data_IF_431495526380
#
_entry.id   IF_431495526380
#
_cell.length_a   1.000
_cell.length_b   1.000
_cell.length_c   1.000
_cell.angle_alpha   90.00
_cell.angle_beta   90.00
_cell.angle_gamma   90.00
#
_symmetry.space_group_name_H-M   'P 1'
#
loop_
_entity.id
_entity.type
_entity.pdbx_description
1 polymer ?
#
# COMPACT_ATOMS: atom_id res chain seq x y z
N UNK A 1 23.57 -10.41 -0.47
CA UNK A 1 23.17 -10.09 0.79
C UNK A 1 22.16 -9.09 0.89
N UNK A 2 21.24 -9.70 1.59
CA UNK A 2 19.67 -8.57 2.25
C UNK A 2 20.02 -7.96 3.00
N UNK A 3 20.04 -6.43 3.38
CA UNK A 3 20.48 -5.86 4.43
C UNK A 3 19.21 -4.77 4.46
N UNK A 4 18.96 -3.88 5.80
CA UNK A 4 18.69 -2.59 5.45
C UNK A 4 19.49 -2.04 5.14
N UNK A 5 19.38 -0.28 4.33
CA UNK A 5 20.27 0.66 4.00
C UNK A 5 20.86 1.06 5.54
N UNK A 6 22.12 2.04 5.55
CA UNK A 6 22.72 2.94 6.38
C UNK A 6 22.94 4.47 5.61
N UNK A 7 23.53 5.11 6.41
CA UNK A 7 24.10 6.10 5.96
C UNK A 7 25.10 5.98 4.60
N UNK A 8 25.92 4.81 4.54
CA UNK A 8 26.75 4.45 3.68
C UNK A 8 26.22 4.04 2.56
N UNK A 9 25.39 3.16 2.74
CA UNK A 9 24.04 2.57 1.60
C UNK A 9 23.53 3.79 0.71
N UNK A 10 23.23 4.36 1.74
CA UNK A 10 21.89 5.93 1.02
C UNK A 10 22.28 6.35 -0.42
N UNK A 11 23.37 6.86 -0.21
CA UNK A 11 24.03 7.28 -1.23
C UNK A 11 23.85 6.22 -2.59
N UNK A 12 24.10 5.28 -2.67
CA UNK A 12 24.03 4.09 -3.66
C UNK A 12 23.09 3.71 -3.91
N UNK A 13 21.93 3.57 -2.94
CA UNK A 13 20.38 3.66 -3.05
C UNK A 13 19.54 4.85 -4.32
N UNK A 14 20.43 6.03 -3.58
CA UNK A 14 20.07 7.37 -4.57
C UNK A 14 20.61 6.82 -5.66
N UNK A 15 21.76 6.40 -6.09
CA UNK A 15 21.93 6.50 -7.22
C UNK A 15 21.79 5.57 -8.14
N UNK A 16 21.12 3.91 -7.16
CA UNK A 16 20.44 3.03 -7.70
C UNK A 16 19.02 3.42 -8.37
N UNK A 17 18.04 4.48 -7.61
CA UNK A 17 17.28 4.97 -8.13
C UNK A 17 17.46 6.10 -9.54
N UNK A 18 18.20 6.66 -9.36
CA UNK A 18 18.59 7.98 -10.57
C UNK A 18 18.83 7.44 -11.66
N UNK A 19 19.48 5.94 -11.73
CA UNK A 19 19.83 4.77 -13.09
C UNK A 19 18.65 4.19 -13.30
N UNK A 20 17.78 4.22 -12.24
CA UNK A 20 16.38 3.26 -12.35
C UNK A 20 15.59 4.08 -13.47
N UNK A 21 15.03 5.30 -12.34
CA UNK A 21 14.01 5.84 -13.38
C UNK A 21 14.11 7.04 -14.02
N UNK A 22 15.32 7.93 -13.76
CA UNK A 22 15.92 9.15 -14.44
C UNK A 22 15.33 10.30 -14.06
N UNK A 23 14.31 9.81 -12.83
CA UNK A 23 14.01 11.37 -11.99
C UNK A 23 14.95 12.59 -11.80
N UNK A 24 14.65 13.74 -11.70
CA UNK A 24 15.08 15.28 -11.76
C UNK A 24 15.79 15.19 -10.63
N UNK A 25 16.76 16.20 -10.47
CA UNK A 25 17.55 15.87 -9.00
C UNK A 25 16.65 16.49 -8.03
N UNK A 26 16.00 17.61 -7.82
CA UNK A 26 15.20 18.16 -7.46
C UNK A 26 14.25 17.57 -6.77
N UNK A 27 13.15 17.02 -7.42
CA UNK A 27 12.17 15.67 -7.25
C UNK A 27 12.94 14.86 -6.14
N UNK A 28 14.31 13.94 -6.37
CA UNK A 28 15.07 13.50 -5.83
C UNK A 28 15.32 13.66 -4.12
N UNK A 29 15.35 14.79 -4.45
CA UNK A 29 16.25 15.54 -2.97
C UNK A 29 14.64 16.12 -2.17
N UNK A 30 13.54 16.27 -2.95
CA UNK A 30 12.14 16.17 -2.14
C UNK A 30 11.68 14.79 -1.24
N UNK A 31 11.96 13.77 -2.37
CA UNK A 31 12.10 12.68 -1.70
C UNK A 31 13.06 11.95 -0.78
N UNK A 32 13.88 11.96 -0.93
CA UNK A 32 15.24 11.48 -0.12
C UNK A 32 14.97 12.30 1.10
N UNK A 33 14.66 13.66 1.29
CA UNK A 33 14.50 14.18 2.79
C UNK A 33 12.93 14.51 3.24
N UNK A 34 12.25 14.09 2.55
CA UNK A 34 10.67 13.87 3.56
C UNK A 34 10.24 12.59 3.77
N UNK A 35 10.42 11.38 2.69
CA UNK A 35 9.88 9.66 2.71
C UNK A 35 11.20 9.24 3.11
N UNK A 36 12.28 9.00 1.98
CA UNK A 36 13.32 7.99 2.32
C UNK A 36 14.00 7.61 3.74
N UNK A 37 13.88 7.05 4.40
CA UNK A 37 14.32 5.96 5.53
C UNK A 37 15.08 4.73 5.67
N UNK A 38 16.59 4.82 6.23
CA UNK A 38 17.48 3.96 5.84
C UNK A 38 16.57 2.36 6.78
N UNK A 39 16.17 2.88 7.90
CA UNK A 39 15.50 1.45 8.93
C UNK A 39 13.86 0.85 7.57
N UNK A 40 13.77 1.53 6.82
CA UNK A 40 12.39 1.34 6.35
C UNK A 40 13.06 0.90 4.30
N UNK A 41 14.24 0.74 4.26
CA UNK A 41 14.64 0.58 2.90
C UNK A 41 15.65 -0.47 2.96
N UNK A 42 15.15 -1.81 1.99
CA UNK A 42 15.97 -3.07 2.03
C UNK A 42 16.73 -2.93 0.63
N UNK A 43 17.80 -3.21 0.95
CA UNK A 43 18.91 -3.49 -0.65
C UNK A 43 19.77 -4.66 -0.62
N UNK A 44 19.40 -5.33 -1.76
CA UNK A 44 20.72 -6.23 -1.97
C UNK A 44 22.22 -6.07 -2.23
N UNK A 45 22.74 -6.48 -1.82
CA UNK A 45 24.44 -5.74 -1.48
C UNK A 45 25.44 -7.48 -2.34
N UNK A 46 25.66 -6.67 -3.56
CA UNK A 46 27.10 -7.68 -4.03
C UNK A 46 28.16 -7.14 -3.82
N UNK A 47 29.30 -8.04 -3.07
CA UNK A 47 30.64 -7.44 -2.65
C UNK A 47 30.58 -5.47 -2.51
N UNK A 48 30.24 -5.26 -1.10
CA UNK A 48 30.14 -4.25 -0.63
C UNK A 48 29.35 -2.91 -1.72
N UNK A 49 28.58 -3.63 -2.79
CA UNK A 49 28.10 -2.47 -4.01
C UNK A 49 25.99 -2.81 -3.23
N UNK A 50 25.54 -1.86 -3.00
CA UNK A 50 24.13 -1.88 -2.81
C UNK A 50 23.53 -2.02 -4.54
N UNK A 51 22.76 -3.62 -5.39
CA UNK A 51 22.60 -3.52 -6.85
C UNK A 51 20.88 -3.48 -6.54
N UNK A 52 20.29 -3.58 -5.73
CA UNK A 52 18.94 -3.03 -5.77
C UNK A 52 18.41 -2.81 -4.19
N UNK A 53 17.08 -2.12 -4.63
CA UNK A 53 16.54 -1.46 -3.24
C UNK A 53 14.77 -1.60 -3.61
N UNK A 54 14.20 -1.44 -2.38
CA UNK A 54 13.02 -1.50 -2.16
C UNK A 54 12.44 -1.10 -0.85
N UNK A 55 11.61 0.21 -0.79
CA UNK A 55 11.52 0.87 0.42
C UNK A 55 10.36 0.76 0.85
N UNK A 56 9.99 0.62 1.92
CA UNK A 56 8.37 0.87 2.63
C UNK A 56 8.60 1.82 3.47
N UNK A 57 6.93 2.60 2.99
CA UNK A 57 6.60 3.57 3.42
C UNK A 57 5.48 3.52 4.35
N UNK A 58 6.17 3.72 5.51
CA UNK A 58 4.68 3.84 6.53
C UNK A 58 3.58 4.75 6.48
N UNK A 59 2.50 4.48 6.14
CA UNK A 59 1.13 5.50 6.03
C UNK A 59 0.02 4.61 6.89
N UNK A 60 -0.70 5.52 7.20
CA UNK A 60 -1.98 5.68 8.02
C UNK A 60 -3.19 4.84 6.54
N UNK A 61 -4.11 3.98 7.12
CA UNK A 61 -5.10 4.03 6.25
C UNK A 61 -6.38 3.50 7.06
N UNK A 62 -7.46 4.35 6.38
CA UNK A 62 -8.86 3.75 6.80
C UNK A 62 -9.01 2.73 6.62
N UNK A 63 -9.48 1.43 7.16
CA UNK A 63 -10.09 0.44 6.94
C UNK A 63 -11.45 -0.24 8.12
N UNK A 64 -12.50 -0.32 7.23
CA UNK A 64 -14.08 -0.27 7.78
C UNK A 64 -14.03 0.90 9.14
N UNK A 65 -13.89 2.18 8.49
CA UNK A 65 -13.89 3.38 9.85
C UNK A 65 -12.78 3.46 10.90
N UNK A 66 -11.70 2.05 11.20
CA UNK A 66 -10.54 2.39 11.94
C UNK A 66 -9.02 2.53 10.87
N UNK A 67 -8.10 3.46 11.62
CA UNK A 67 -7.21 3.73 10.92
C UNK A 67 -6.39 3.20 11.52
N UNK A 68 -5.40 1.78 10.32
CA UNK A 68 -4.26 0.85 10.57
C UNK A 68 -3.10 1.13 10.34
N UNK A 69 -1.67 1.13 10.97
CA UNK A 69 -0.87 1.67 10.14
C UNK A 69 -0.67 0.36 8.94
N UNK A 70 -0.08 0.92 7.49
CA UNK A 70 0.33 -0.06 6.39
C UNK A 70 1.60 0.42 6.18
N UNK A 71 1.95 -0.47 5.09
CA UNK A 71 3.42 -0.24 4.61
C UNK A 71 3.27 0.40 2.68
N UNK A 72 3.73 1.35 2.60
CA UNK A 72 3.71 1.74 0.88
C UNK A 72 4.87 1.15 0.14
N UNK A 73 5.07 0.10 -0.75
CA UNK A 73 5.90 -0.39 -1.42
C UNK A 73 6.47 0.42 -2.32
N UNK A 74 7.94 1.03 -2.41
CA UNK A 74 8.02 2.62 -3.34
C UNK A 74 9.21 1.91 -3.99
N UNK A 75 10.65 2.64 -4.95
CA UNK A 75 11.39 2.93 -5.75
C UNK A 75 12.44 1.61 -5.74
N UNK A 76 11.26 0.32 -5.60
CA UNK A 76 11.71 -1.49 -6.40
C UNK A 76 12.33 -1.26 -7.72
N UNK A 77 13.87 -1.72 -7.45
CA UNK A 77 14.76 -1.06 -8.55
C UNK A 77 15.44 -2.12 -8.46
N UNK A 78 16.26 -2.54 -9.26
CA UNK A 78 17.55 -3.07 -9.41
C UNK A 78 18.88 -2.79 -10.75
N UNK A 79 19.76 -2.12 -10.48
CA UNK A 79 20.44 -1.88 -11.74
C UNK A 79 20.60 -2.70 -12.72
N UNK A 80 20.73 -2.16 -14.07
CA UNK A 80 20.10 -3.07 -15.23
C UNK A 80 21.19 -4.20 -15.58
N UNK A 81 22.51 -3.97 -15.62
CA UNK A 81 23.37 -5.45 -15.27
C UNK A 81 22.88 -6.53 -14.61
N UNK A 82 22.08 -5.94 -13.43
CA UNK A 82 21.52 -7.22 -12.31
C UNK A 82 20.52 -7.72 -12.44
N UNK A 83 19.77 -7.54 -13.42
CA UNK A 83 18.44 -7.86 -13.83
C UNK A 83 18.42 -9.03 -14.37
N UNK A 84 17.04 -9.97 -14.11
CA UNK A 84 16.46 -11.38 -14.12
C UNK A 84 17.20 -12.37 -13.39
N UNK A 85 17.92 -12.00 -12.16
CA UNK A 85 18.41 -12.59 -11.17
C UNK A 85 17.63 -12.83 -9.70
N UNK A 86 16.53 -12.64 -9.90
CA UNK A 86 15.96 -12.99 -8.81
C UNK A 86 15.87 -12.14 -7.30
N UNK A 87 16.80 -10.97 -7.29
CA UNK A 87 16.95 -9.87 -6.56
C UNK A 87 15.38 -9.17 -6.11
N UNK A 88 14.41 -8.89 -6.88
CA UNK A 88 13.64 -8.10 -5.84
C UNK A 88 12.39 -9.45 -5.23
N UNK A 89 12.57 -10.37 -6.31
CA UNK A 89 11.89 -11.49 -5.67
C UNK A 89 12.02 -11.51 -3.84
N UNK A 90 13.47 -12.05 -3.44
CA UNK A 90 13.93 -12.28 -2.45
C UNK A 90 13.92 -10.86 -1.79
N UNK A 91 13.70 -9.25 -2.41
CA UNK A 91 13.63 -8.21 -1.29
C UNK A 91 11.64 -8.27 -1.03
N UNK A 92 11.36 -8.49 -2.06
CA UNK A 92 9.63 -8.77 -1.79
C UNK A 92 9.26 -9.57 -0.20
N UNK A 93 9.74 -10.77 -0.47
CA UNK A 93 9.59 -11.83 0.13
C UNK A 93 10.47 -11.38 2.07
N UNK A 94 11.30 -10.91 1.72
CA UNK A 94 11.67 -10.06 3.29
C UNK A 94 10.90 -8.88 3.77
N UNK A 95 10.52 -8.11 2.52
CA UNK A 95 9.53 -7.31 2.80
C UNK A 95 8.06 -7.37 3.74
N UNK A 96 8.29 -8.62 3.20
CA UNK A 96 6.60 -9.38 3.76
C UNK A 96 6.37 -9.90 5.32
N UNK A 97 7.82 -10.60 5.42
CA UNK A 97 8.37 -10.94 6.26
C UNK A 97 8.63 -9.77 7.56
N UNK A 98 9.36 -8.32 7.30
CA UNK A 98 8.98 -7.53 8.10
C UNK A 98 8.38 -6.53 8.45
N UNK A 99 7.33 -6.65 7.56
CA UNK A 99 5.55 -6.17 7.73
C UNK A 99 5.54 -7.14 8.97
N UNK A 100 5.06 -8.56 8.68
CA UNK A 100 4.82 -8.88 9.79
C UNK A 100 4.91 -9.29 10.89
N UNK A 101 6.28 -8.87 11.15
CA UNK A 101 7.16 -8.54 12.57
C UNK A 101 6.53 -7.06 13.09
N UNK A 102 6.27 -6.05 12.11
CA UNK A 102 5.68 -4.85 12.51
C UNK A 102 4.80 -5.11 12.76
N UNK A 103 3.88 -5.95 12.73
CA UNK A 103 2.13 -5.98 12.73
C UNK A 103 1.35 -5.46 12.12
N UNK A 104 2.19 -5.31 10.78
CA UNK A 104 1.06 -5.11 9.37
C UNK A 104 0.61 -5.87 8.83
N UNK A 105 -0.93 -5.47 9.06
CA UNK A 105 -1.75 -6.31 8.41
C UNK A 105 -2.31 -6.17 6.84
N UNK A 106 -1.38 -5.16 5.89
CA UNK A 106 -2.23 -4.58 4.46
C UNK A 106 -0.87 -4.00 4.08
N UNK A 107 0.12 -4.09 3.10
CA UNK A 107 0.57 -3.38 2.17
C UNK A 107 -0.35 -2.95 0.69
N UNK A 108 0.96 -1.60 0.21
CA UNK A 108 0.02 -1.07 -0.91
C UNK A 108 1.08 -1.05 -1.96
N UNK A 109 0.58 -0.64 -3.42
CA UNK A 109 1.45 -0.07 -4.23
C UNK A 109 0.86 0.33 -5.11
N UNK A 110 1.70 1.32 -5.95
CA UNK A 110 1.37 1.90 -7.44
C UNK A 110 2.14 1.23 -8.43
N UNK A 111 1.61 0.36 -9.29
CA UNK A 111 2.34 -0.19 -10.46
C UNK A 111 2.24 0.96 -11.50
N UNK A 112 3.34 1.60 -11.82
CA UNK A 112 3.71 2.62 -13.08
C UNK A 112 3.33 2.33 -14.61
N UNK A 113 3.63 0.84 -14.47
CA UNK A 113 2.91 0.01 -16.06
C UNK A 113 2.32 -1.13 -15.76
N UNK A 114 1.66 -1.19 -17.15
CA UNK A 114 0.21 -2.03 -17.16
C UNK A 114 1.32 -3.87 -16.42
N UNK A 115 2.37 -3.91 -16.97
CA UNK A 115 3.07 -5.09 -17.25
C UNK A 115 2.84 -5.45 -15.74
N UNK A 116 3.37 -4.24 -14.48
CA UNK A 116 3.80 -4.49 -13.35
C UNK A 116 2.47 -5.08 -12.65
N UNK A 117 1.29 -4.92 -12.91
CA UNK A 117 0.22 -5.72 -12.09
C UNK A 117 0.54 -7.12 -12.20
N UNK A 118 0.93 -7.41 -13.72
CA UNK A 118 1.31 -9.14 -13.72
C UNK A 118 2.11 -9.35 -12.92
N UNK A 119 3.21 -8.51 -12.95
CA UNK A 119 4.34 -8.41 -12.03
C UNK A 119 4.05 -8.96 -10.72
N UNK A 120 3.71 -7.66 -10.01
CA UNK A 120 2.93 -8.15 -8.75
C UNK A 120 2.43 -9.33 -8.18
N UNK A 121 1.25 -9.78 -9.09
CA UNK A 121 0.37 -10.69 -8.53
C UNK A 121 0.62 -11.85 -8.14
N UNK A 122 2.07 -12.07 -8.54
CA UNK A 122 2.34 -13.33 -8.80
C UNK A 122 3.39 -13.67 -7.16
N UNK A 123 2.99 -12.26 -6.21
CA UNK A 123 3.58 -12.05 -5.06
C UNK A 123 2.03 -11.64 -3.97
N UNK A 124 1.03 -12.13 -5.16
CA UNK A 124 -0.22 -12.29 -3.79
C UNK A 124 -0.61 -10.73 -3.62
N UNK A 125 -0.12 -9.95 -4.41
CA UNK A 125 -1.02 -8.51 -4.84
C UNK A 125 -2.10 -8.41 -5.46
N UNK A 126 -3.04 -7.49 -5.17
CA UNK A 126 -3.88 -7.93 -6.20
C UNK A 126 -4.83 -5.88 -6.83
N UNK A 127 -5.02 -5.81 -7.73
CA UNK A 127 -5.56 -4.53 -8.45
C UNK A 127 -6.90 -4.24 -6.89
N UNK A 128 -6.55 -3.17 -6.35
CA UNK A 128 -7.64 -2.56 -5.47
C UNK A 128 -8.50 -1.10 -5.72
N UNK A 129 -7.76 -0.55 -6.20
CA UNK A 129 -7.99 1.00 -6.15
C UNK A 129 -7.40 0.96 -8.12
N UNK A 130 -9.30 1.91 -8.35
CA UNK A 130 -9.51 2.43 -9.65
C UNK A 130 -8.30 3.56 -9.76
N UNK A 131 -8.00 4.27 -10.79
CA UNK A 131 -7.22 5.27 -11.40
C UNK A 131 -9.50 6.42 -11.60
N UNK A 132 -8.72 7.74 -10.96
CA UNK A 132 -9.40 8.06 -10.82
C UNK A 132 -9.62 9.02 -11.68
N UNK A 133 -10.96 9.53 -12.25
CA UNK A 133 -11.54 10.22 -13.50
C UNK A 133 -12.18 11.75 -12.86
N UNK A 134 -11.96 11.81 -11.81
CA UNK A 134 -12.30 13.34 -11.38
C UNK A 134 -10.83 13.93 -10.67
N UNK A 135 -11.00 14.77 -10.70
CA UNK A 135 -9.64 15.66 -9.87
C UNK A 135 -10.00 16.02 -8.39
N UNK A 136 -9.23 15.85 -7.86
CA UNK A 136 -9.07 16.00 -6.69
C UNK A 136 -9.09 17.86 -6.03
N UNK A 137 -9.44 18.24 -4.86
CA UNK A 137 -9.26 19.49 -4.56
C UNK A 137 -8.23 20.34 -4.92
N UNK A 138 -7.73 21.09 -5.11
CA UNK A 138 -6.49 21.81 -5.81
C UNK A 138 -5.59 22.12 -4.79
N UNK A 139 -4.21 21.58 -4.98
CA UNK A 139 -2.85 21.77 -3.83
C UNK A 139 -2.44 23.76 -3.45
N UNK A 140 -2.74 23.99 -5.11
CA UNK A 140 -2.93 25.56 -4.95
C UNK A 140 -3.71 26.44 -4.23
N UNK A 141 -4.90 26.10 -4.66
CA UNK A 141 -5.62 26.83 -3.95
C UNK A 141 -6.16 26.99 -3.23
N UNK A 142 -5.27 25.29 -2.00
CA UNK A 142 -5.51 25.58 -0.96
C UNK A 142 -4.49 26.16 -0.09
N UNK A 143 -3.03 25.95 -0.81
CA UNK A 143 -1.74 27.19 -0.13
C UNK A 143 -2.25 28.52 -0.38
N UNK A 144 -2.42 29.16 -1.03
CA UNK A 144 -3.03 30.50 -1.34
C UNK A 144 -4.29 30.99 -0.47
N UNK A 145 -4.89 29.87 0.17
CA UNK A 145 -5.48 30.29 0.95
C UNK A 145 -5.64 30.81 2.28
N UNK A 146 -3.87 29.57 2.52
CA UNK A 146 -3.48 30.29 3.91
C UNK A 146 -2.14 30.51 3.61
N UNK A 147 -2.11 31.78 3.07
CA UNK A 147 -0.71 31.70 3.22
C UNK A 147 0.07 32.52 4.08
N UNK A 148 1.88 31.15 3.96
CA UNK A 148 2.47 31.47 4.82
C UNK A 148 2.45 30.71 6.37
N UNK A 149 0.77 29.65 6.52
CA UNK A 149 0.22 28.75 7.48
C UNK A 149 -0.04 27.23 6.86
N UNK A 150 1.01 26.83 6.34
CA UNK A 150 1.12 25.57 5.87
C UNK A 150 0.27 24.28 6.77
N UNK A 151 -0.01 24.51 8.20
CA UNK A 151 -0.33 23.78 9.08
C UNK A 151 -2.33 24.22 9.56
N UNK A 152 -2.75 25.59 8.86
CA UNK A 152 -3.85 25.86 8.62
C UNK A 152 -4.26 25.33 7.09
N UNK A 153 -3.79 24.72 6.17
CA UNK A 153 -3.95 24.40 4.75
C UNK A 153 -3.74 22.64 4.89
N UNK A 154 -3.12 22.32 5.93
CA UNK A 154 -3.50 20.84 6.18
C UNK A 154 -4.46 20.45 7.25
N UNK A 155 -4.63 21.17 8.19
CA UNK A 155 -6.12 20.96 8.80
C UNK A 155 -7.60 21.12 7.74
N UNK A 156 -7.00 21.85 6.94
CA UNK A 156 -8.53 21.77 5.80
C UNK A 156 -8.22 20.58 4.77
N UNK A 157 -7.21 20.29 4.30
CA UNK A 157 -6.95 19.18 3.53
C UNK A 157 -7.35 17.60 4.34
N UNK A 158 -6.73 17.96 5.36
CA UNK A 158 -7.29 16.43 6.37
C UNK A 158 -8.31 16.02 6.27
N UNK A 159 -9.08 17.57 6.44
CA UNK A 159 -10.77 17.27 6.78
C UNK A 159 -11.31 16.73 5.60
N UNK A 160 -10.87 16.95 4.31
CA UNK A 160 -11.57 16.21 2.73
C UNK A 160 -11.50 15.01 3.13
N UNK A 161 -10.56 14.15 3.45
CA UNK A 161 -10.18 13.01 3.49
C UNK A 161 -9.99 11.59 4.60
N UNK A 162 -10.05 12.50 5.72
CA UNK A 162 -10.05 11.42 7.34
C UNK A 162 -10.85 10.91 7.55
N UNK A 163 -12.06 11.39 7.17
CA UNK A 163 -13.31 10.57 7.23
C UNK A 163 -13.90 9.83 5.94
N UNK A 164 -12.97 9.62 5.31
CA UNK A 164 -13.23 8.50 3.99
C UNK A 164 -12.62 7.07 4.09
N UNK A 165 -13.80 6.21 3.93
CA UNK A 165 -13.17 4.75 4.43
C UNK A 165 -12.48 4.59 3.44
N UNK A 166 -11.54 3.25 3.56
CA UNK A 166 -10.86 2.49 2.50
C UNK A 166 -9.40 3.42 1.61
N UNK A 167 -9.06 4.66 2.52
CA UNK A 167 -8.36 5.75 1.99
C UNK A 167 -7.28 6.01 2.94
N UNK A 168 -6.19 6.19 1.76
CA UNK A 168 -4.71 6.34 2.47
C UNK A 168 -4.55 7.90 2.51
N UNK A 169 -4.35 7.25 4.39
CA UNK A 169 -4.44 8.98 4.81
C UNK A 169 -3.18 9.61 4.96
N UNK A 170 -2.94 10.83 5.31
CA UNK A 170 -1.82 11.88 5.12
C UNK A 170 -1.72 12.45 6.19
N UNK A 171 -0.26 12.26 6.82
CA UNK A 171 0.42 12.97 8.00
C UNK A 171 0.86 14.73 7.55
N UNK A 172 0.92 15.20 8.14
CA UNK A 172 1.74 16.81 8.03
C UNK A 172 2.82 16.67 7.45
N UNK A 173 3.54 15.75 7.63
CA UNK A 173 5.03 15.83 7.17
C UNK A 173 4.76 15.24 5.39
N UNK A 174 3.65 14.07 5.58
CA UNK A 174 3.74 13.66 4.14
C UNK A 174 2.83 14.79 3.52
N UNK A 175 1.62 15.59 3.79
CA UNK A 175 1.51 16.48 3.39
C UNK A 175 2.70 18.33 2.79
N UNK A 176 3.09 18.38 3.68
CA UNK A 176 4.39 19.15 3.58
C UNK A 176 5.04 18.57 2.25
N UNK A 177 5.58 16.91 1.95
CA UNK A 177 6.24 16.62 0.94
C UNK A 177 5.59 16.84 -0.47
N UNK A 178 4.24 16.14 -0.36
CA UNK A 178 3.15 16.23 -1.45
C UNK A 178 3.58 17.69 -2.30
N UNK A 179 3.24 19.23 -0.45
CA UNK A 179 2.83 20.58 -1.40
C UNK A 179 4.76 20.81 -2.15
N UNK A 180 5.60 20.42 -1.06
CA UNK A 180 7.02 20.76 -2.06
C UNK A 180 7.38 20.36 -3.26
N UNK A 181 6.63 18.71 -3.32
CA UNK A 181 6.76 18.49 -5.03
C UNK A 181 6.10 18.99 -5.93
N UNK A 182 4.65 19.01 -5.48
CA UNK A 182 3.87 20.02 -6.64
C UNK A 182 4.16 21.23 -6.82
N UNK A 183 4.62 21.72 -6.12
CA UNK A 183 5.72 23.21 -6.42
C UNK A 183 6.63 23.34 -7.60
N UNK A 184 7.40 22.12 -7.52
CA UNK A 184 8.60 21.75 -8.71
C UNK A 184 7.58 22.13 -9.69
N UNK A 185 6.17 21.52 -9.84
CA UNK A 185 5.50 21.28 -11.53
C UNK A 185 4.50 22.56 -11.38
N UNK A 186 4.61 23.26 -10.54
CA UNK A 186 3.10 24.58 -10.79
C UNK A 186 2.02 23.77 -10.42
N UNK A 187 1.84 22.91 -9.59
CA UNK A 187 0.47 22.14 -8.89
C UNK A 187 -0.27 21.73 -9.39
N UNK A 188 0.39 20.65 -10.86
CA UNK A 188 -0.52 19.75 -11.35
C UNK A 188 -1.66 19.28 -10.68
N UNK A 189 -2.67 19.29 -11.39
CA UNK A 189 -4.18 18.34 -10.75
C UNK A 189 -4.13 16.75 -11.04
N UNK A 190 -4.64 16.68 -9.47
CA UNK A 190 -4.08 15.30 -9.06
C UNK A 190 -5.38 14.60 -9.18
N UNK A 191 -5.54 12.93 -9.16
CA UNK A 191 -6.56 12.43 -9.25
C UNK A 191 -6.46 11.06 -8.11
N UNK A 192 -7.29 10.15 -7.85
CA UNK A 192 -7.19 8.86 -7.66
C UNK A 192 -6.17 8.22 -8.37
N UNK A 193 -5.26 6.93 -7.64
CA UNK A 193 -4.53 5.88 -8.54
C UNK A 193 -5.12 5.09 -8.53
N UNK A 194 -4.57 4.34 -9.73
CA UNK A 194 -4.57 2.89 -9.57
C UNK A 194 -3.72 2.42 -8.73
N UNK A 195 -3.78 1.46 -7.70
CA UNK A 195 -2.76 0.72 -6.86
C UNK A 195 -3.41 -0.71 -6.53
N UNK A 196 -2.63 -1.43 -6.05
CA UNK A 196 -2.48 -3.09 -5.73
C UNK A 196 -2.53 -3.09 -4.50
N UNK A 197 -3.06 -3.93 -3.27
CA UNK A 197 -3.07 -4.10 -2.06
C UNK A 197 -2.28 -5.71 -1.96
N UNK A 198 -1.57 -6.07 -0.67
CA UNK A 198 -1.28 -7.06 -0.44
C UNK A 198 -1.84 -7.46 0.90
N UNK A 199 -2.83 -8.52 2.00
CA UNK A 199 -2.94 -9.15 3.05
C UNK A 199 -1.35 -9.45 3.75
N UNK A 200 -1.19 -9.24 4.73
CA UNK A 200 0.04 -9.75 5.18
C UNK A 200 -0.40 -10.65 6.48
N UNK A 201 -0.76 -10.43 7.09
CA UNK A 201 -2.31 -11.00 7.82
C UNK A 201 -3.57 -11.39 8.06
N UNK A 202 -3.70 -11.91 7.30
CA UNK A 202 -5.46 -12.44 6.62
C UNK A 202 -6.21 -12.50 8.27
N UNK A 203 -5.65 -13.11 9.08
CA UNK A 203 -6.39 -13.00 10.29
C UNK A 203 -6.65 -11.83 10.69
N UNK A 204 -5.75 -11.48 11.97
CA UNK A 204 -6.37 -9.45 11.37
C UNK A 204 -6.98 -9.23 10.82
N UNK A 205 -6.94 -8.77 9.22
CA UNK A 205 -7.49 -7.65 8.76
C UNK A 205 -8.84 -8.53 8.48
N UNK A 206 -9.01 -9.68 8.31
CA UNK A 206 -10.84 -10.57 8.46
C UNK A 206 -11.52 -10.05 9.92
N UNK A 207 -10.83 -10.38 10.93
CA UNK A 207 -11.17 -9.26 12.03
C UNK A 207 -11.32 -8.02 12.27
N UNK A 208 -10.66 -7.24 11.89
CA UNK A 208 -11.08 -5.53 11.67
C UNK A 208 -12.72 -5.37 10.66
N UNK A 209 -12.27 -6.34 9.54
CA UNK A 209 -13.61 -6.20 8.96
C UNK A 209 -15.22 -6.54 9.52
N UNK A 210 -14.73 -8.22 10.18
CA UNK A 210 -15.69 -8.39 10.86
C UNK A 210 -16.70 -7.86 11.89
N UNK A 211 -15.84 -6.99 13.12
CA UNK A 211 -15.99 -6.08 14.02
C UNK A 211 -17.19 -5.32 13.51
N UNK A 212 -17.13 -4.70 12.11
CA UNK A 212 -17.74 -3.80 11.85
C UNK A 212 -18.57 -4.45 10.87
N UNK A 213 -18.91 -5.61 10.31
CA UNK A 213 -20.05 -6.64 9.67
C UNK A 213 -20.38 -7.28 10.59
N UNK A 214 -21.34 -6.73 11.51
CA UNK A 214 -21.36 -8.41 12.39
C UNK A 214 -22.74 -8.99 12.32
N UNK A 215 -23.27 -8.37 11.61
CA UNK A 215 -24.66 -9.29 10.85
C UNK A 215 -24.20 -10.36 9.68
N UNK A 216 -22.64 -10.25 9.59
CA UNK A 216 -22.25 -11.62 8.60
C UNK A 216 -21.93 -12.90 9.38
N UNK A 217 -22.06 -13.97 8.72
CA UNK A 217 -22.29 -14.84 8.90
C UNK A 217 -22.08 -16.45 8.03
N UNK A 218 -20.70 -16.87 8.16
CA UNK A 218 -20.00 -17.28 6.49
C UNK A 218 -18.54 -17.98 6.81
N UNK A 219 -18.15 -18.57 6.60
CA UNK A 219 -16.38 -19.29 6.67
C UNK A 219 -16.07 -18.78 5.49
N UNK A 220 -14.54 -18.71 5.45
CA UNK A 220 -13.60 -18.64 4.22
C UNK A 220 -12.58 -19.51 4.83
N UNK A 221 -11.78 -20.50 3.27
CA UNK A 221 -10.52 -20.77 3.70
C UNK A 221 -10.21 -19.61 2.37
N UNK A 222 -8.64 -19.57 2.92
CA UNK A 222 -7.58 -18.41 2.46
C UNK A 222 -6.58 -19.52 2.12
N UNK A 223 -6.05 -19.10 0.66
CA UNK A 223 -5.00 -20.18 0.15
C UNK A 223 -3.82 -18.36 -0.20
N UNK A 224 -2.80 -19.06 0.12
CA UNK A 224 -1.25 -18.00 0.25
C UNK A 224 -0.10 -18.75 -0.13
N UNK A 225 0.76 -18.55 -1.67
CA UNK A 225 1.56 -19.24 -1.68
C UNK A 225 3.11 -19.03 -1.00
N UNK A 226 3.29 -17.52 -0.14
CA UNK A 226 3.94 -16.78 -0.14
C UNK A 226 4.30 -17.10 1.57
N UNK A 227 3.09 -17.00 2.53
CA UNK A 227 2.60 -16.52 3.54
C UNK A 227 1.94 -18.00 4.37
N UNK A 228 2.36 -18.64 4.74
CA UNK A 228 1.66 -20.16 4.54
C UNK A 228 0.85 -19.97 6.02
N UNK A 229 1.12 -18.64 6.85
CA UNK A 229 0.31 -18.38 8.37
C UNK A 229 -1.60 -17.71 7.62
N UNK A 230 -1.32 -17.30 6.23
CA UNK A 230 -2.19 -16.96 5.82
C UNK A 230 -3.49 -18.17 5.63
N UNK A 231 -2.41 -19.30 5.21
CA UNK A 231 -3.47 -20.66 5.42
C UNK A 231 -4.21 -20.94 6.24
N UNK A 232 -5.57 -20.58 6.81
CA UNK A 232 -6.36 -20.82 7.50
C UNK A 232 -7.57 -20.98 6.93
N UNK A 233 -8.71 -21.66 7.34
CA UNK A 233 -10.37 -22.02 7.85
C UNK A 233 -10.62 -20.35 8.74
N UNK A 234 -11.09 -19.78 8.76
CA UNK A 234 -12.10 -18.27 9.46
C UNK A 234 -13.38 -18.81 9.39
N UNK A 235 -14.13 -18.30 10.37
CA UNK A 235 -15.65 -18.62 10.88
C UNK A 235 -15.60 -17.28 11.17
N UNK A 236 -16.81 -16.76 10.59
CA UNK A 236 -17.34 -15.42 10.69
C UNK A 236 -18.44 -15.33 11.50
N UNK A 237 -18.39 -14.91 12.42
CA UNK A 237 -20.07 -14.96 13.11
C UNK A 237 -20.30 -13.64 14.01
N UNK A 238 -21.21 -13.20 14.28
CA UNK A 238 -21.51 -11.95 15.07
C UNK A 238 -20.24 -10.85 15.39
N UNK A 239 -19.39 -10.82 14.51
CA UNK A 239 -18.39 -9.41 14.51
C UNK A 239 -17.54 -10.55 14.78
N UNK A 240 -17.21 -11.64 14.98
CA UNK A 240 -15.61 -12.55 15.97
C UNK A 240 -15.53 -13.56 14.99
N UNK A 241 -14.45 -13.60 14.79
CA UNK A 241 -13.71 -14.24 13.63
C UNK A 241 -13.08 -15.68 14.78
N UNK A 242 -13.08 -16.54 14.33
CA UNK A 242 -12.59 -18.08 14.76
C UNK A 242 -11.72 -18.91 13.98
N UNK A 243 -10.71 -19.31 14.30
CA UNK A 243 -9.80 -20.16 13.67
C UNK A 243 -10.25 -21.63 13.97
N UNK A 244 -9.93 -22.25 12.77
CA UNK A 244 -10.20 -23.65 12.46
C UNK A 244 -11.74 -23.87 13.33
N UNK A 245 -12.47 -23.15 13.72
CA UNK A 245 -14.18 -23.44 14.16
C UNK A 245 -14.84 -24.68 12.60
N UNK A 246 -15.94 -25.64 13.48
CA UNK A 246 -17.09 -25.58 12.28
C UNK A 246 -17.24 -24.54 11.16
N UNK A 247 -17.16 -25.19 10.10
CA UNK A 247 -18.30 -23.98 9.02
C UNK A 247 -19.49 -23.95 9.36
N UNK A 248 -19.32 -22.60 8.58
CA UNK A 248 -21.07 -21.40 8.77
C UNK A 248 -20.74 -21.70 7.58
N UNK A 249 -21.91 -21.63 6.71
CA UNK A 249 -22.45 -21.60 5.63
C UNK A 249 -22.73 -20.30 5.20
N UNK A 250 -22.23 -19.73 4.03
CA UNK A 250 -21.68 -20.37 2.68
C UNK A 250 -20.28 -19.89 3.39
N UNK A 251 -19.37 -21.36 3.05
CA UNK A 251 -18.32 -21.81 2.77
C UNK A 251 -17.04 -21.10 1.44
N UNK A 252 -16.43 -19.94 1.44
CA UNK A 252 -15.78 -19.62 0.36
C UNK A 252 -14.26 -20.08 0.49
N UNK A 253 -14.01 -20.45 -0.54
CA UNK A 253 -12.44 -20.97 -0.71
C UNK A 253 -11.99 -19.85 -2.01
N UNK A 254 -10.78 -19.01 -1.35
CA UNK A 254 -10.08 -18.25 -2.51
C UNK A 254 -8.90 -18.16 -1.93
N UNK A 255 -7.97 -16.91 -3.05
CA UNK A 255 -7.15 -17.27 -2.99
C UNK A 255 -6.76 -15.46 -1.89
N UNK A 256 -5.36 -15.18 -1.67
CA UNK A 256 -5.30 -14.50 -0.72
C UNK A 256 -5.63 -12.70 -1.61
N UNK A 257 -5.08 -12.91 -2.75
CA UNK A 257 -5.93 -11.64 -3.79
C UNK A 257 -7.14 -11.25 -3.70
N UNK A 258 -7.83 -12.31 -4.28
CA UNK A 258 -9.29 -12.41 -3.94
C UNK A 258 -9.82 -11.66 -2.41
N UNK A 259 -8.98 -12.42 -1.32
CA UNK A 259 -9.34 -11.52 -0.24
C UNK A 259 -8.98 -10.58 -0.05
N UNK A 260 -7.96 -9.67 -0.70
CA UNK A 260 -7.62 -8.57 -0.79
C UNK A 260 -8.80 -7.51 -1.18
N UNK A 261 -9.29 -8.00 -2.46
CA UNK A 261 -10.07 -7.37 -3.43
C UNK A 261 -11.92 -7.07 -2.57
N UNK A 262 -11.94 -8.56 -2.02
CA UNK A 262 -13.24 -8.17 -1.00
C UNK A 262 -13.25 -7.48 0.44
N UNK A 263 -12.21 -7.74 1.08
CA UNK A 263 -11.88 -6.87 2.07
C UNK A 263 -11.79 -5.24 2.10
N UNK A 264 -11.05 -4.86 0.60
CA UNK A 264 -11.06 -3.33 0.51
C UNK A 264 -12.20 -2.85 -0.38
N UNK A 265 -13.22 -3.77 -0.20
CA UNK A 265 -14.79 -3.89 -1.23
C UNK A 265 -14.46 -3.38 -3.22
N UNK A 266 -13.30 -3.86 -3.26
CA UNK A 266 -13.12 -3.76 -5.28
C UNK A 266 -14.06 -4.15 -5.65
N UNK A 267 -14.93 -3.51 -6.70
CA UNK A 267 -15.84 -4.33 -7.80
C UNK A 267 -16.48 -5.33 -6.68
N UNK A 268 -16.86 -5.44 -5.96
CA UNK A 268 -17.74 -6.33 -5.45
C UNK A 268 -18.98 -6.46 -5.69
N UNK A 269 -19.64 -5.67 -5.91
CA UNK A 269 -21.12 -5.80 -7.09
C UNK A 269 -21.15 -6.77 -7.76
N UNK A 270 -20.12 -6.46 -8.83
CA UNK A 270 -20.23 -7.01 -9.41
C UNK A 270 -20.03 -8.55 -9.73
N UNK A 271 -19.60 -9.41 -8.58
CA UNK A 271 -19.82 -10.51 -8.20
C UNK A 271 -20.31 -11.01 -8.11
N UNK A 272 -20.64 -12.46 -7.97
CA UNK A 272 -21.89 -13.31 -7.83
C UNK A 272 -22.12 -13.54 -6.60
N UNK A 273 -23.50 -13.89 -5.83
CA UNK A 273 -23.72 -14.22 -4.68
C UNK A 273 -22.65 -15.77 -4.71
N UNK A 274 -22.19 -15.60 -3.02
CA UNK A 274 -22.53 -15.07 -1.92
C UNK A 274 -21.69 -13.65 -1.89
N UNK A 275 -20.44 -13.44 -2.62
CA UNK A 275 -20.04 -12.22 -2.64
C UNK A 275 -19.97 -11.06 -2.47
N UNK A 276 -20.98 -10.22 -3.50
CA UNK A 276 -21.78 -9.20 -3.51
C UNK A 276 -23.02 -8.74 -2.48
N UNK A 277 -23.09 -9.34 -1.71
CA UNK A 277 -23.87 -9.51 -0.38
C UNK A 277 -23.23 -9.68 1.28
N UNK A 278 -21.81 -10.46 1.12
CA UNK A 278 -21.21 -10.29 2.50
C UNK A 278 -20.16 -9.21 2.20
N UNK A 279 -19.57 -9.19 1.02
CA UNK A 279 -18.67 -7.73 0.68
C UNK A 279 -19.06 -6.59 0.61
N UNK A 280 -19.31 -5.33 1.23
CA UNK A 280 -20.03 -4.37 0.54
C UNK A 280 -19.12 -3.57 0.07
N UNK A 281 -19.57 -2.64 -1.67
CA UNK A 281 -18.94 -2.17 -2.37
C UNK A 281 -18.27 -1.03 -1.70
N UNK A 282 -17.11 -0.66 -2.53
CA UNK A 282 -16.45 0.57 -1.56
C UNK A 282 -15.49 0.53 -3.17
N UNK A 283 -14.40 2.12 -2.49
CA UNK A 283 -13.86 3.10 -3.74
C UNK A 283 -12.64 3.39 -2.90
N UNK A 284 -11.82 2.17 -2.86
CA UNK A 284 -10.94 2.74 -2.17
C UNK A 284 -9.85 3.63 -3.04
N UNK A 285 -9.26 4.80 -2.09
CA UNK A 285 -8.97 5.66 -2.11
C UNK A 285 -7.00 6.31 -2.16
N UNK A 286 -6.75 6.07 -2.73
CA UNK A 286 -4.78 6.31 -2.69
C UNK A 286 -4.44 7.59 -4.04
N UNK A 287 -4.42 8.68 -3.31
CA UNK A 287 -3.85 9.88 -3.63
C UNK A 287 -2.98 10.72 -3.37
N UNK A 288 -1.94 11.97 -3.73
CA UNK A 288 -1.47 12.51 -3.12
C UNK A 288 -0.30 12.21 -2.53
N UNK A 289 0.22 10.38 -3.42
CA UNK A 289 1.46 10.19 -3.33
C UNK A 289 2.51 10.35 -3.83
N UNK A 290 3.99 10.21 -3.55
CA UNK A 290 4.75 10.99 -4.38
C UNK A 290 5.32 10.16 -5.69
N UNK A 291 5.29 10.56 -6.80
CA UNK A 291 4.94 10.06 -8.09
C UNK A 291 6.08 10.61 -8.76
#
# INVERSE_FOLDING_TARGET
MIQFADETIRPQVREIWKTVFGDPDNYMDVYFRHKYRDENTLVYVVEGKAIASLQMLPYLFTFCGTEIPILYIAGVSTLPEYRRRGYINQLLVRSFEEAARRDISLMLLVPQEEWLLEFYDRYGFAQTFDAGITELPSLKALVEKYPGDLHAAFREFDTLFRRKDMTVQKSFDDFRAIVEEAALYDFPPVKNLMGMARVIDAEKIVRLFSERHSRNSFSITVNDELLKENNTLFTIENGKVKRGAPIVEPLLTIDIRELAQLLLGYHTSKKEEPFNKLFPEKQPQMHFMLE
#
